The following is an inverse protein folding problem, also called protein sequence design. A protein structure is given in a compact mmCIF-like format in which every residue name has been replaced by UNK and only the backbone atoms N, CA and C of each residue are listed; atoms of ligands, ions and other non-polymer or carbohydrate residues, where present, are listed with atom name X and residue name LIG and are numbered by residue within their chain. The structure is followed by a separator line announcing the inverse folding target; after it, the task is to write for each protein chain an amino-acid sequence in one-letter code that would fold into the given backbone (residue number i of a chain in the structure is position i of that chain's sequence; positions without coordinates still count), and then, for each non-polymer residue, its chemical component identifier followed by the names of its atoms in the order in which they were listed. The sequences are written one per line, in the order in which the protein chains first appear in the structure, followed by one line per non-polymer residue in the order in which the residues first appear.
data_IF_792995842926
#
_entry.id   IF_792995842926
#
_cell.length_a   1.000
_cell.length_b   1.000
_cell.length_c   1.000
_cell.angle_alpha   90.00
_cell.angle_beta   90.00
_cell.angle_gamma   90.00
#
_symmetry.space_group_name_H-M   'P 1'
#
loop_
_entity.id
_entity.type
_entity.pdbx_description
1 polymer ?
#
# COMPACT_ATOMS: atom_id res chain seq x y z
N UNK A 1 12.30 26.16 14.91
CA UNK A 1 13.27 25.31 14.92
C UNK A 1 13.00 24.11 13.57
N UNK A 2 13.99 24.10 13.21
CA UNK A 2 13.69 22.95 11.93
C UNK A 2 13.58 21.39 12.63
N UNK A 3 12.32 21.07 12.44
CA UNK A 3 11.75 19.62 13.34
C UNK A 3 12.41 18.58 12.70
N UNK A 4 13.27 18.66 11.56
CA UNK A 4 13.28 17.38 10.12
C UNK A 4 15.01 16.68 11.16
N UNK A 5 15.77 17.70 11.86
CA UNK A 5 16.87 17.47 12.46
C UNK A 5 16.80 16.55 13.81
N UNK A 6 15.62 16.05 14.06
CA UNK A 6 15.52 15.51 15.41
C UNK A 6 14.73 13.90 15.55
N UNK A 7 14.67 13.31 14.48
CA UNK A 7 14.02 12.02 14.25
C UNK A 7 14.49 10.46 13.92
N UNK A 8 14.42 9.70 14.69
CA UNK A 8 14.84 8.36 13.87
C UNK A 8 14.01 7.76 13.10
N UNK A 9 14.87 7.36 11.80
CA UNK A 9 14.49 6.81 10.56
C UNK A 9 14.27 5.11 11.38
N UNK A 10 13.40 5.00 10.84
CA UNK A 10 12.77 3.39 11.01
C UNK A 10 12.56 2.58 9.57
N UNK A 11 13.29 1.45 9.87
CA UNK A 11 12.84 0.63 8.45
C UNK A 11 11.74 0.03 8.38
N UNK A 12 10.95 0.42 6.83
CA UNK A 12 9.10 0.39 6.73
C UNK A 12 9.47 -1.31 7.00
N UNK A 13 10.33 -2.45 6.54
CA UNK A 13 10.40 -3.52 6.81
C UNK A 13 10.33 -4.51 8.38
N UNK A 14 10.60 -3.10 9.07
CA UNK A 14 10.33 -3.56 10.94
C UNK A 14 9.20 -3.84 10.93
N UNK A 15 7.81 -3.15 10.34
CA UNK A 15 6.87 -3.05 10.80
C UNK A 15 6.35 -4.56 9.98
N UNK A 16 6.42 -5.08 9.00
CA UNK A 16 6.37 -6.44 8.27
C UNK A 16 7.12 -7.72 8.87
N UNK A 17 7.83 -7.58 9.82
CA UNK A 17 8.54 -8.45 10.79
C UNK A 17 7.52 -9.35 11.57
N UNK A 18 7.65 -10.88 11.67
CA UNK A 18 6.51 -11.22 12.50
C UNK A 18 7.28 -11.10 13.85
N UNK A 19 7.96 -10.42 14.20
CA UNK A 19 8.66 -9.60 15.03
C UNK A 19 7.76 -8.42 15.67
N UNK A 20 7.56 -7.67 14.85
CA UNK A 20 6.74 -6.78 15.16
C UNK A 20 5.32 -6.72 15.22
N UNK A 21 4.67 -7.94 14.28
CA UNK A 21 3.40 -8.56 14.70
C UNK A 21 2.92 -9.30 15.82
N UNK A 22 4.03 -9.54 16.70
CA UNK A 22 3.54 -9.79 17.91
C UNK A 22 2.36 -9.43 18.68
N UNK A 23 1.44 -10.45 19.66
CA UNK A 23 0.08 -9.88 19.94
C UNK A 23 0.53 -10.83 21.33
N UNK A 24 -0.42 -9.48 22.09
CA UNK A 24 -0.95 -8.71 21.78
C UNK A 24 0.08 -6.92 22.07
N UNK A 25 0.10 -6.15 21.37
CA UNK A 25 0.85 -5.17 21.17
C UNK A 25 0.15 -4.45 22.66
N UNK A 26 1.95 -3.79 22.85
CA UNK A 26 1.22 -2.50 23.99
C UNK A 26 1.04 -1.20 23.57
N UNK A 27 0.77 -0.42 24.67
CA UNK A 27 0.19 1.02 24.20
C UNK A 27 1.07 1.88 23.69
N UNK A 28 2.96 1.09 23.39
CA UNK A 28 3.70 2.48 23.02
C UNK A 28 3.83 1.60 21.15
N UNK A 29 3.86 0.24 21.36
CA UNK A 29 3.54 -0.39 19.69
C UNK A 29 2.70 0.55 19.22
N UNK A 30 1.01 0.27 19.46
CA UNK A 30 0.21 0.85 19.12
C UNK A 30 0.39 1.88 18.35
N UNK A 31 0.69 2.96 19.49
CA UNK A 31 0.75 4.20 19.00
C UNK A 31 1.93 4.49 17.90
N UNK A 32 2.76 3.85 17.95
CA UNK A 32 3.77 3.97 16.82
C UNK A 32 3.56 3.35 15.38
N UNK A 33 2.71 2.17 15.02
CA UNK A 33 2.01 1.28 14.23
C UNK A 33 1.09 2.23 13.78
N UNK A 34 0.60 3.28 14.18
CA UNK A 34 -0.35 4.30 13.73
C UNK A 34 0.50 5.25 12.53
N UNK A 35 1.55 5.40 13.36
CA UNK A 35 2.17 6.39 12.10
C UNK A 35 3.04 5.72 10.79
N UNK A 36 3.04 3.94 10.95
CA UNK A 36 3.20 3.10 9.80
C UNK A 36 1.52 3.13 8.56
N UNK A 37 0.80 2.99 9.46
CA UNK A 37 -0.66 3.30 9.00
C UNK A 37 -1.25 4.33 8.51
N UNK A 38 -0.73 5.57 8.94
CA UNK A 38 -0.86 6.73 7.87
C UNK A 38 -0.12 7.36 6.65
N UNK A 39 -1.07 7.83 6.32
CA UNK A 39 -1.30 8.24 5.41
C UNK A 39 0.42 9.16 4.72
N UNK A 40 1.06 8.78 4.01
CA UNK A 40 1.88 9.38 3.83
C UNK A 40 2.25 10.06 2.12
N UNK A 41 1.23 10.34 1.55
CA UNK A 41 1.32 10.73 0.21
C UNK A 41 0.19 12.11 0.41
N UNK A 42 -0.31 12.67 -0.24
CA UNK A 42 -1.33 13.51 -0.86
C UNK A 42 -2.89 13.34 -0.20
N UNK A 43 -3.70 13.71 -0.99
CA UNK A 43 -4.85 13.57 -0.81
C UNK A 43 -5.13 12.15 -1.50
N UNK A 44 -5.38 11.20 -0.47
CA UNK A 44 -6.20 9.90 -1.09
C UNK A 44 -7.19 9.50 -0.38
N UNK A 45 -7.53 8.50 -0.64
CA UNK A 45 -9.06 7.86 -0.22
C UNK A 45 -8.83 6.54 0.12
N UNK A 46 -9.92 5.88 1.02
CA UNK A 46 -9.83 4.75 1.56
C UNK A 46 -11.37 4.66 1.66
N UNK A 47 -11.94 3.39 0.88
CA UNK A 47 -12.98 2.93 1.05
C UNK A 47 -13.26 1.95 2.00
N UNK A 48 -14.46 1.99 3.05
CA UNK A 48 -15.34 1.50 4.21
C UNK A 48 -16.38 1.23 3.99
N UNK A 49 -17.00 0.00 3.75
CA UNK A 49 -18.48 -0.04 3.86
C UNK A 49 -19.05 0.37 2.55
N UNK A 50 -18.55 0.55 1.90
CA UNK A 50 -19.15 1.03 0.39
C UNK A 50 -18.62 2.22 0.27
N UNK A 51 -18.47 3.10 1.64
CA UNK A 51 -18.50 4.87 1.62
C UNK A 51 -16.56 5.21 1.35
N UNK A 52 -16.74 5.87 0.33
CA UNK A 52 -14.99 6.48 -0.20
C UNK A 52 -14.72 7.83 1.00
N UNK A 53 -14.02 7.58 1.67
CA UNK A 53 -13.29 8.60 2.95
C UNK A 53 -12.20 9.27 2.29
N UNK A 54 -12.29 10.35 1.97
CA UNK A 54 -11.07 11.53 1.88
C UNK A 54 -10.01 11.42 3.16
N UNK A 55 -8.42 10.95 2.30
CA UNK A 55 -7.44 11.43 3.75
C UNK A 55 -6.29 12.36 3.09
N UNK A 56 -5.90 12.90 4.25
CA UNK A 56 -5.09 14.07 4.11
C UNK A 56 -3.62 13.77 4.66
N UNK A 57 -2.72 14.12 4.78
CA UNK A 57 -1.35 13.71 4.70
C UNK A 57 -1.48 13.69 6.39
N UNK A 58 -0.90 12.35 6.67
CA UNK A 58 -1.05 12.47 8.32
C UNK A 58 -2.15 11.31 8.90
N UNK A 59 -3.16 11.35 8.11
CA UNK A 59 -4.53 10.97 8.95
C UNK A 59 -4.18 9.17 8.33
N UNK A 60 -4.63 8.74 9.43
CA UNK A 60 -5.23 7.01 9.17
C UNK A 60 -6.74 7.01 8.89
N UNK A 61 -7.04 5.94 8.11
CA UNK A 61 -8.21 5.55 7.96
C UNK A 61 -8.52 4.69 8.00
N UNK A 62 -9.12 4.24 8.59
CA UNK A 62 -9.27 2.60 9.04
C UNK A 62 -10.49 2.18 10.17
N UNK A 63 -10.83 0.75 10.75
CA UNK A 63 -11.83 0.78 11.58
C UNK A 63 -11.24 -0.21 12.85
N UNK A 64 -11.88 0.37 14.13
CA UNK A 64 -11.65 -0.30 15.63
C UNK A 64 -11.56 -1.45 15.17
N UNK A 65 -12.14 -2.42 14.44
CA UNK A 65 -12.12 -3.80 14.11
C UNK A 65 -10.44 -4.59 13.58
N UNK A 66 -10.17 -4.03 12.74
CA UNK A 66 -9.14 -4.02 12.07
C UNK A 66 -7.48 -3.41 12.82
N UNK A 67 -8.00 -2.69 13.92
CA UNK A 67 -7.10 -2.45 14.66
C UNK A 67 -7.40 -2.97 15.79
N UNK A 68 -8.54 -3.76 16.20
CA UNK A 68 -8.28 -4.61 17.42
C UNK A 68 -7.34 -6.10 16.84
N UNK A 69 -7.61 -6.72 15.21
CA UNK A 69 -7.19 -7.94 15.04
C UNK A 69 -5.94 -7.25 15.04
N UNK A 70 -5.41 -6.34 14.34
CA UNK A 70 -3.75 -6.10 14.44
C UNK A 70 -3.09 -6.25 15.20
N UNK A 71 -3.39 -5.63 16.41
CA UNK A 71 -2.97 -5.16 17.75
C UNK A 71 -3.19 -6.32 19.14
N UNK A 72 -4.26 -7.19 18.68
CA UNK A 72 -4.55 -8.11 19.50
C UNK A 72 -5.23 -7.91 20.67
N UNK A 73 -6.05 -7.02 20.16
CA UNK A 73 -7.24 -5.92 21.54
C UNK A 73 -8.04 -6.42 21.19
N UNK A 74 -9.46 -6.43 22.59
CA UNK A 74 -10.53 -6.07 21.99
C UNK A 74 -11.10 -4.72 21.27
N UNK A 75 -12.19 -4.82 21.05
CA UNK A 75 -12.87 -3.71 20.10
C UNK A 75 -12.94 -2.10 21.42
N UNK A 76 -13.30 -2.37 22.60
CA UNK A 76 -13.35 -1.75 23.39
C UNK A 76 -12.54 -1.54 23.85
N UNK A 77 -10.96 -1.66 24.64
CA UNK A 77 -9.63 -1.43 24.25
C UNK A 77 -9.48 -0.41 23.56
N UNK A 78 -9.02 -0.78 21.98
CA UNK A 78 -8.71 0.22 20.87
C UNK A 78 -9.25 1.55 21.30
N UNK A 79 -10.64 1.54 21.28
CA UNK A 79 -11.72 2.56 21.54
C UNK A 79 -10.94 3.63 22.80
N UNK A 80 -11.06 2.31 23.62
CA UNK A 80 -10.25 3.66 24.96
C UNK A 80 -8.90 4.04 24.89
N UNK A 81 -8.23 2.69 23.88
CA UNK A 81 -7.03 3.68 24.36
C UNK A 81 -6.75 5.15 23.10
N UNK A 82 -8.10 4.86 22.24
CA UNK A 82 -7.45 6.12 20.47
C UNK A 82 -8.54 7.08 21.60
N UNK A 83 -9.29 7.16 22.61
CA UNK A 83 -9.83 8.57 23.13
C UNK A 83 -8.99 8.59 24.39
N UNK A 84 -7.94 8.07 24.81
CA UNK A 84 -7.04 8.39 25.53
C UNK A 84 -5.71 9.16 24.94
N UNK A 85 -5.33 8.94 23.93
CA UNK A 85 -4.34 9.78 23.05
C UNK A 85 -4.70 10.86 22.31
N UNK A 86 -6.25 10.90 22.43
CA UNK A 86 -7.05 12.42 22.34
C UNK A 86 -7.06 13.25 22.89
N UNK A 87 -7.27 12.59 24.51
CA UNK A 87 -7.45 13.39 25.37
C UNK A 87 -5.96 13.87 25.97
N UNK A 88 -5.23 13.20 25.42
CA UNK A 88 -3.43 13.56 25.54
C UNK A 88 -2.90 14.92 24.70
N UNK A 89 -3.39 15.09 23.67
CA UNK A 89 -2.99 15.81 22.21
C UNK A 89 -2.46 15.20 21.14
N UNK A 90 -2.06 13.63 21.62
CA UNK A 90 -1.48 12.61 20.60
C UNK A 90 -2.05 12.47 19.04
N UNK A 91 -3.11 12.88 18.86
CA UNK A 91 -4.51 12.63 18.37
C UNK A 91 -4.92 13.52 18.10
N UNK A 92 -6.26 13.88 16.81
CA UNK A 92 -7.68 13.88 16.65
C UNK A 92 -8.57 12.73 15.74
N UNK A 93 -9.59 12.15 16.49
CA UNK A 93 -10.23 10.84 16.44
C UNK A 93 -11.37 11.31 16.20
N UNK A 94 -11.95 10.99 15.26
CA UNK A 94 -13.51 10.79 14.56
C UNK A 94 -13.57 9.72 13.95
N UNK A 95 -14.30 9.27 14.98
CA UNK A 95 -15.10 7.95 14.94
C UNK A 95 -16.61 7.93 14.08
N UNK A 96 -17.30 7.86 13.17
CA UNK A 96 -18.41 7.44 12.30
C UNK A 96 -19.20 6.30 12.72
N UNK A 97 -20.32 6.14 11.69
CA UNK A 97 -20.74 4.85 11.40
C UNK A 97 -20.27 4.24 10.24
N UNK A 98 -18.97 4.47 9.63
CA UNK A 98 -18.63 4.21 8.35
C UNK A 98 -17.22 3.75 8.53
N UNK A 99 -16.46 4.35 9.70
CA UNK A 99 -15.03 4.14 9.86
C UNK A 99 -14.80 4.71 11.26
N UNK A 100 -12.88 5.06 10.92
CA UNK A 100 -12.57 5.44 12.30
C UNK A 100 -11.36 6.66 11.58
N UNK A 101 -11.47 7.94 11.45
CA UNK A 101 -10.00 8.81 10.59
C UNK A 101 -9.95 9.10 12.33
N UNK A 102 -8.23 9.16 11.97
CA UNK A 102 -7.54 9.61 13.14
C UNK A 102 -6.31 9.72 12.89
N UNK A 103 -6.07 11.77 13.43
CA UNK A 103 -5.11 12.73 12.26
C UNK A 103 -4.19 12.43 13.61
N UNK A 104 -3.04 12.22 12.92
CA UNK A 104 -1.95 12.47 13.91
C UNK A 104 -1.46 13.58 14.10
N UNK A 105 -0.90 14.62 14.89
CA UNK A 105 -0.94 15.61 15.78
C UNK A 105 0.47 16.12 15.99
N UNK A 106 1.22 14.71 16.07
CA UNK A 106 3.13 15.03 15.70
C UNK A 106 3.48 14.25 14.64
N UNK A 107 2.99 14.09 13.17
CA UNK A 107 3.17 14.28 12.05
C UNK A 107 4.33 14.81 11.51
N UNK A 108 5.06 14.60 11.17
CA UNK A 108 6.34 15.39 10.00
C UNK A 108 6.28 14.78 8.89
N UNK A 109 5.60 15.70 8.01
CA UNK A 109 5.92 15.07 6.29
C UNK A 109 7.26 14.70 6.04
N UNK A 110 7.44 13.44 4.99
CA UNK A 110 8.23 12.90 4.48
C UNK A 110 9.15 14.57 3.78
N UNK A 111 10.19 14.65 3.58
CA UNK A 111 11.01 15.92 2.80
C UNK A 111 10.94 15.43 1.68
N UNK A 112 10.21 15.48 0.81
CA UNK A 112 9.79 15.11 -0.52
C UNK A 112 11.42 16.04 -1.40
N UNK A 113 12.78 15.23 -1.60
CA UNK A 113 13.63 16.31 -2.33
C UNK A 113 13.04 16.25 -3.71
N UNK A 114 12.18 17.75 -3.56
CA UNK A 114 11.71 18.17 -4.67
C UNK A 114 13.24 18.94 -5.40
N UNK A 115 14.03 18.20 -6.11
CA UNK A 115 14.96 18.76 -6.87
C UNK A 115 14.91 20.38 -7.12
N UNK A 116 15.65 20.48 -7.12
CA UNK A 116 15.77 22.67 -7.35
C UNK A 116 15.37 22.87 -8.44
N UNK A 117 14.35 23.08 -8.97
CA UNK A 117 13.76 23.58 -10.07
C UNK A 117 13.48 24.48 -10.11
N UNK A 118 13.44 26.06 -10.62
CA UNK A 118 13.45 27.35 -10.22
C UNK A 118 11.79 27.23 -10.78
N UNK A 119 11.26 27.91 -9.49
CA UNK A 119 9.61 28.56 -10.05
C UNK A 119 9.93 30.07 -10.62
N UNK A 120 9.63 29.73 -11.69
CA UNK A 120 9.59 30.88 -12.80
C UNK A 120 7.96 31.20 -13.35
N UNK A 121 7.35 32.43 -13.04
CA UNK A 121 5.64 32.43 -13.17
C UNK A 121 5.72 32.97 -15.02
N UNK A 122 4.47 33.11 -15.45
CA UNK A 122 3.66 33.17 -16.81
C UNK A 122 4.31 32.12 -17.65
N UNK A 123 3.56 32.15 -19.19
CA UNK A 123 2.12 32.60 -19.10
C UNK A 123 1.63 31.84 -20.25
N UNK A 124 0.43 32.03 -20.87
CA UNK A 124 -0.11 31.91 -22.29
C UNK A 124 0.52 31.95 -23.70
N UNK A 125 0.49 31.03 -24.14
CA UNK A 125 -0.38 31.44 -25.77
C UNK A 125 -0.37 30.34 -26.24
N UNK A 126 -1.41 30.14 -27.36
CA UNK A 126 -1.34 29.42 -28.71
C UNK A 126 -0.13 29.01 -29.59
N UNK A 127 -0.20 28.51 -30.49
CA UNK A 127 0.31 28.51 -32.23
C UNK A 127 0.02 27.28 -33.10
N UNK A 128 -0.75 27.14 -33.89
CA UNK A 128 -0.49 25.83 -35.19
C UNK A 128 0.80 26.25 -36.12
N UNK A 129 1.09 25.70 -36.71
CA UNK A 129 0.50 24.88 -37.88
C UNK A 129 1.54 23.46 -38.64
N UNK A 130 0.78 22.97 -39.60
CA UNK A 130 1.14 21.57 -39.86
C UNK A 130 2.07 21.70 -41.03
N UNK A 131 2.71 20.30 -41.49
CA UNK A 131 2.82 19.72 -42.92
C UNK A 131 3.05 18.23 -43.21
N UNK A 132 2.19 17.50 -44.43
CA UNK A 132 2.01 16.62 -44.81
C UNK A 132 3.15 15.65 -45.84
N UNK A 133 2.60 14.64 -46.18
CA UNK A 133 2.05 13.34 -46.54
C UNK A 133 2.19 12.49 -46.19
N UNK A 134 1.36 11.04 -46.15
CA UNK A 134 0.95 10.30 -46.77
C UNK A 134 1.60 9.23 -47.95
N UNK A 135 1.04 8.24 -48.83
CA UNK A 135 0.24 7.31 -47.88
C UNK A 135 1.18 5.78 -48.09
N UNK A 136 0.52 4.57 -47.48
CA UNK A 136 0.03 4.95 -46.02
C UNK A 136 -0.09 3.10 -45.87
N UNK A 137 -0.29 2.35 -44.23
CA UNK A 137 -0.73 1.15 -44.29
C UNK A 137 -1.72 1.60 -43.29
N UNK A 138 -2.64 1.32 -42.97
CA UNK A 138 -3.91 1.10 -42.10
C UNK A 138 -3.71 0.29 -41.51
N UNK A 139 -3.84 -0.05 -39.89
CA UNK A 139 -4.83 1.37 -39.00
C UNK A 139 -4.61 0.78 -37.89
N UNK A 140 -4.65 1.30 -36.12
CA UNK A 140 -4.16 2.87 -35.80
C UNK A 140 -3.79 3.00 -34.42
N UNK A 141 -2.85 3.64 -34.38
CA UNK A 141 -2.35 4.81 -33.51
C UNK A 141 -1.40 4.99 -32.33
N UNK A 142 -0.40 6.62 -33.18
CA UNK A 142 0.42 6.52 -32.56
C UNK A 142 0.10 8.08 -31.44
N UNK A 143 1.16 7.55 -31.00
CA UNK A 143 1.27 8.83 -29.35
C UNK A 143 3.26 8.74 -28.95
N UNK A 144 3.50 10.58 -29.08
CA UNK A 144 4.77 10.39 -29.02
C UNK A 144 5.31 10.54 -27.91
N UNK A 145 6.60 9.76 -27.93
CA UNK A 145 7.87 10.07 -26.93
C UNK A 145 7.62 9.12 -25.59
N UNK A 146 6.67 8.26 -25.65
CA UNK A 146 6.61 7.71 -23.66
C UNK A 146 6.54 6.20 -24.28
N UNK A 147 7.70 6.00 -25.03
CA UNK A 147 7.38 4.51 -25.22
C UNK A 147 7.89 3.46 -24.45
N UNK A 148 8.93 3.77 -23.25
CA UNK A 148 9.20 2.60 -22.19
C UNK A 148 8.20 2.78 -21.21
N UNK A 149 7.46 4.23 -20.82
CA UNK A 149 6.50 3.97 -19.34
C UNK A 149 5.13 3.11 -20.03
N UNK A 150 4.54 3.15 -21.40
CA UNK A 150 3.35 2.62 -21.63
C UNK A 150 3.30 1.22 -21.68
N UNK A 151 4.87 0.78 -22.21
CA UNK A 151 4.90 -0.66 -22.54
C UNK A 151 4.91 -1.50 -21.01
N UNK A 152 5.54 -0.49 -19.90
CA UNK A 152 5.32 -1.16 -19.00
C UNK A 152 4.06 -1.16 -18.13
N UNK A 153 3.41 0.16 -18.47
CA UNK A 153 2.35 -0.06 -17.87
C UNK A 153 0.90 -0.94 -18.52
N UNK A 154 1.27 -1.11 -19.84
CA UNK A 154 0.57 -2.63 -20.59
C UNK A 154 1.24 -3.73 -19.77
N UNK A 155 2.42 -3.98 -19.63
CA UNK A 155 2.46 -5.18 -18.95
C UNK A 155 2.18 -5.40 -17.06
N UNK A 156 2.34 -4.47 -16.50
CA UNK A 156 1.54 -4.46 -15.57
C UNK A 156 0.05 -4.24 -15.24
N UNK A 157 -1.19 -3.97 -16.44
CA UNK A 157 -2.12 -3.98 -16.47
C UNK A 157 -2.42 -5.28 -16.91
N UNK A 158 -1.27 -6.31 -17.52
CA UNK A 158 -1.79 -7.91 -18.14
C UNK A 158 -1.11 -8.38 -17.16
N UNK A 159 -0.51 -8.46 -16.19
CA UNK A 159 0.02 -9.20 -14.64
C UNK A 159 -1.25 -8.70 -13.90
N UNK A 160 -1.93 -7.80 -13.74
CA UNK A 160 -3.16 -7.07 -13.31
C UNK A 160 -4.77 -8.46 -13.48
N UNK A 161 -4.61 -8.26 -14.69
CA UNK A 161 -5.68 -8.80 -14.76
C UNK A 161 -5.34 -10.40 -15.27
N UNK A 162 -3.86 -11.09 -14.87
CA UNK A 162 -3.94 -12.39 -15.15
C UNK A 162 -3.81 -12.80 -16.63
N UNK A 163 -3.80 -11.83 -17.45
CA UNK A 163 -3.92 -12.49 -19.13
C UNK A 163 -3.83 -11.29 -19.79
N UNK A 164 -3.19 -11.88 -21.58
CA UNK A 164 -2.55 -10.85 -22.42
C UNK A 164 -4.38 -9.76 -22.54
N UNK A 165 -4.10 -8.89 -23.11
CA UNK A 165 -5.22 -8.06 -23.42
C UNK A 165 -5.28 -6.92 -24.59
N UNK A 166 -5.51 -7.41 -25.41
CA UNK A 166 -6.07 -6.28 -26.57
C UNK A 166 -6.83 -5.08 -26.42
N UNK A 167 -7.53 -4.98 -24.84
CA UNK A 167 -8.09 -3.75 -24.45
C UNK A 167 -6.97 -2.67 -24.43
N UNK A 168 -6.94 -1.36 -24.86
CA UNK A 168 -6.14 -0.25 -24.50
C UNK A 168 -6.36 0.53 -23.56
N UNK A 169 -5.72 0.24 -22.16
CA UNK A 169 -6.33 1.44 -21.22
C UNK A 169 -6.40 2.61 -20.94
N UNK A 170 -7.64 3.36 -20.60
CA UNK A 170 -7.82 4.80 -20.59
C UNK A 170 -6.50 5.30 -20.12
N UNK A 171 -6.77 7.04 -20.39
CA UNK A 171 -5.93 7.69 -19.81
C UNK A 171 -5.78 7.80 -18.52
N UNK A 172 -6.99 7.60 -17.75
CA UNK A 172 -6.97 7.11 -16.12
C UNK A 172 -6.20 6.56 -15.88
N UNK A 173 -6.59 5.08 -16.35
CA UNK A 173 -5.78 4.05 -16.12
C UNK A 173 -4.24 3.55 -16.48
N UNK A 174 -3.90 4.45 -17.33
CA UNK A 174 -2.20 5.00 -17.66
C UNK A 174 -1.70 5.48 -16.68
N UNK A 175 -2.69 7.01 -16.41
CA UNK A 175 -2.46 7.82 -15.20
C UNK A 175 -1.89 6.83 -14.05
N UNK A 176 -2.78 6.14 -13.75
CA UNK A 176 -2.37 4.93 -12.57
C UNK A 176 -1.45 4.30 -12.14
N UNK A 177 -1.30 3.34 -13.40
CA UNK A 177 -0.06 2.34 -13.69
C UNK A 177 1.22 2.73 -13.92
N UNK A 178 1.30 4.09 -14.41
CA UNK A 178 2.77 5.05 -14.49
C UNK A 178 2.69 5.48 -13.14
N UNK A 179 1.62 6.05 -11.81
CA UNK A 179 2.24 6.02 -10.97
C UNK A 179 2.14 4.91 -9.93
N UNK A 180 1.60 3.71 -10.38
CA UNK A 180 2.49 2.45 -9.91
C UNK A 180 3.91 2.45 -9.97
N UNK A 181 4.57 2.74 -11.44
CA UNK A 181 5.74 2.16 -11.74
C UNK A 181 6.89 3.63 -11.27
N UNK A 182 6.20 4.58 -11.01
CA UNK A 182 6.77 5.67 -10.08
C UNK A 182 7.69 5.08 -9.25
N UNK A 183 6.46 4.43 -8.11
CA UNK A 183 6.78 3.63 -6.95
C UNK A 183 8.04 2.62 -7.05
N UNK A 184 7.32 1.51 -7.94
CA UNK A 184 8.15 0.47 -8.04
C UNK A 184 8.17 -0.01 -9.22
N UNK A 185 9.77 -0.58 -10.18
CA UNK A 185 9.56 -1.59 -10.86
C UNK A 185 8.80 -2.60 -11.34
N UNK A 186 8.61 -2.76 -12.82
CA UNK A 186 7.34 -3.46 -13.24
C UNK A 186 7.68 -5.36 -12.51
N UNK A 187 9.04 -5.47 -12.63
CA UNK A 187 9.57 -7.10 -12.03
C UNK A 187 9.11 -7.14 -10.18
N UNK A 188 9.25 -6.07 -9.30
CA UNK A 188 9.08 -6.52 -8.60
C UNK A 188 7.57 -6.11 -8.45
N UNK A 189 6.70 -5.56 -9.05
CA UNK A 189 5.06 -6.17 -8.61
C UNK A 189 4.45 -7.49 -9.25
N UNK A 190 5.31 -8.14 -9.85
CA UNK A 190 4.65 -9.55 -10.18
C UNK A 190 4.50 -10.26 -8.47
N UNK A 191 5.57 -10.47 -7.88
CA UNK A 191 4.99 -10.97 -6.23
C UNK A 191 3.76 -10.95 -5.70
N UNK A 192 3.39 -9.67 -6.20
CA UNK A 192 1.85 -8.91 -5.68
C UNK A 192 0.57 -9.51 -6.43
N UNK A 193 1.00 -9.63 -7.72
CA UNK A 193 -0.59 -9.97 -8.75
C UNK A 193 -0.29 -11.24 -8.53
N UNK A 194 0.88 -12.26 -8.36
CA UNK A 194 0.84 -13.58 -7.76
C UNK A 194 0.03 -13.72 -6.81
N UNK A 195 0.28 -13.44 -5.20
CA UNK A 195 -0.49 -13.08 -4.50
C UNK A 195 -1.78 -12.66 -4.60
N UNK A 196 -2.05 -11.64 -5.36
CA UNK A 196 -3.61 -11.22 -5.44
C UNK A 196 -4.64 -12.46 -6.65
N UNK A 197 -3.77 -12.67 -7.31
CA UNK A 197 -4.68 -14.03 -8.06
C UNK A 197 -4.33 -15.30 -6.84
N UNK A 198 -3.84 -15.85 -6.14
CA UNK A 198 -4.16 -16.65 -5.19
C UNK A 198 -4.90 -16.13 -4.41
N UNK A 199 -5.41 -14.81 -3.73
CA UNK A 199 -6.45 -14.16 -3.31
C UNK A 199 -7.68 -14.65 -3.52
N UNK A 200 -7.86 -14.30 -5.24
CA UNK A 200 -8.94 -14.15 -6.08
C UNK A 200 -9.48 -15.91 -6.18
N UNK A 201 -8.18 -16.74 -6.28
CA UNK A 201 -8.71 -17.97 -6.68
C UNK A 201 -9.09 -19.03 -5.19
N UNK A 202 -8.33 -18.14 -3.98
CA UNK A 202 -9.23 -18.88 -2.74
C UNK A 202 -10.63 -18.13 -2.35
N UNK A 203 -11.22 -17.61 -3.34
CA UNK A 203 -12.42 -17.14 -2.94
C UNK A 203 -12.77 -15.45 -2.67
N UNK A 204 -11.40 -14.88 -2.52
CA UNK A 204 -11.31 -13.46 -2.75
C UNK A 204 -12.00 -12.93 -3.50
N UNK A 205 -13.12 -11.56 -3.14
CA UNK A 205 -13.38 -10.31 -4.10
C UNK A 205 -12.50 -9.72 -4.97
N UNK A 206 -12.20 -9.88 -6.33
CA UNK A 206 -11.68 -8.89 -7.25
C UNK A 206 -11.79 -7.66 -6.70
N UNK A 207 -10.81 -7.04 -6.67
CA UNK A 207 -11.09 -5.08 -7.18
C UNK A 207 -10.76 -4.40 -7.90
N UNK A 208 -11.07 -3.63 -8.20
CA UNK A 208 -10.78 -2.32 -9.48
C UNK A 208 -9.11 -2.11 -9.54
N UNK A 209 -8.81 -1.80 -11.08
CA UNK A 209 -7.49 -1.68 -10.98
C UNK A 209 -7.41 -0.43 -10.26
N UNK A 210 -7.99 0.96 -10.37
CA UNK A 210 -7.51 1.92 -9.57
C UNK A 210 -7.58 1.54 -7.89
N UNK A 211 -8.17 0.61 -7.62
CA UNK A 211 -8.36 0.47 -5.94
C UNK A 211 -7.17 -0.35 -5.71
N UNK A 212 -6.98 -1.24 -6.56
CA UNK A 212 -5.27 -1.98 -6.31
C UNK A 212 -4.43 -0.70 -6.41
N UNK A 213 -3.89 0.19 -7.25
CA UNK A 213 -3.15 0.48 -7.61
C UNK A 213 -2.78 1.91 -6.47
N UNK A 214 -4.38 2.69 -6.10
CA UNK A 214 -4.12 3.80 -5.83
C UNK A 214 -4.07 3.94 -4.27
N UNK A 215 -5.39 2.90 -3.37
CA UNK A 215 -5.86 2.90 -1.96
C UNK A 215 -4.79 1.89 -1.33
N UNK A 216 -4.66 0.31 -1.32
CA UNK A 216 -3.80 -0.21 -0.40
C UNK A 216 -3.45 -1.70 -1.38
N UNK A 217 -2.07 -1.40 -1.97
CA UNK A 217 -1.79 -2.68 -3.11
C UNK A 217 -0.85 -3.42 -2.05
N UNK A 218 -0.43 -2.83 -0.66
CA UNK A 218 0.46 -3.87 0.28
C UNK A 218 -0.49 -4.56 1.09
N UNK A 219 -1.86 -5.03 1.23
CA UNK A 219 -2.16 -6.48 1.65
C UNK A 219 -2.46 -7.47 0.80
N UNK A 220 -1.08 -7.19 -0.43
CA UNK A 220 -0.70 -8.40 -1.07
C UNK A 220 0.63 -8.90 -1.09
N UNK A 221 1.75 -8.06 0.00
CA UNK A 221 2.67 -8.13 -0.28
C UNK A 221 3.57 -8.99 0.65
N UNK A 222 3.93 -9.74 0.15
CA UNK A 222 4.21 -11.09 0.62
C UNK A 222 3.09 -11.95 1.14
N UNK A 223 3.34 -13.56 0.97
CA UNK A 223 2.50 -14.60 1.38
C UNK A 223 1.68 -14.88 2.67
N UNK A 224 0.39 -14.88 2.60
CA UNK A 224 -0.11 -15.35 3.77
C UNK A 224 -0.08 -17.06 3.51
N UNK A 225 1.59 -17.62 3.60
CA UNK A 225 1.12 -19.09 4.62
C UNK A 225 -0.28 -19.06 5.08
N UNK A 226 -1.12 -20.01 4.84
CA UNK A 226 -2.53 -19.82 5.42
C UNK A 226 -2.16 -20.29 7.25
N UNK A 227 -1.99 -20.31 8.03
CA UNK A 227 -2.09 -20.55 9.63
C UNK A 227 -2.10 -21.69 9.80
N UNK A 228 -3.56 -22.37 8.85
CA UNK A 228 -3.37 -23.71 8.60
C UNK A 228 -1.81 -24.86 8.73
N UNK A 229 -1.52 -24.35 6.62
CA UNK A 229 -0.50 -24.67 6.57
C UNK A 229 1.43 -24.04 7.42
N UNK A 230 1.47 -23.29 7.72
CA UNK A 230 2.31 -22.69 8.56
C UNK A 230 2.47 -23.28 10.18
N UNK A 231 1.26 -23.70 10.93
CA UNK A 231 1.03 -24.90 11.76
C UNK A 231 1.60 -26.09 11.58
N UNK A 232 1.33 -26.59 10.32
CA UNK A 232 1.31 -27.58 9.46
C UNK A 232 3.12 -27.55 9.81
N UNK A 233 3.92 -27.04 9.19
CA UNK A 233 5.34 -26.62 8.56
C UNK A 233 5.90 -26.92 10.04
N UNK A 234 5.59 -26.14 11.00
CA UNK A 234 6.45 -26.03 12.86
C UNK A 234 6.15 -27.19 13.49
N UNK A 235 5.33 -28.00 13.31
CA UNK A 235 4.62 -28.73 14.01
C UNK A 235 6.09 -30.30 13.23
N UNK A 236 5.97 -29.99 11.93
CA UNK A 236 6.91 -30.92 11.22
C UNK A 236 8.17 -30.98 11.63
N UNK A 237 8.92 -30.18 11.75
CA UNK A 237 9.82 -29.31 12.06
C UNK A 237 10.44 -29.64 13.93
N UNK A 238 9.33 -29.40 14.89
CA UNK A 238 9.65 -29.74 15.76
C UNK A 238 9.64 -31.25 16.31
N UNK A 239 8.85 -32.13 15.21
CA UNK A 239 9.07 -33.02 15.72
C UNK A 239 10.62 -34.14 15.02
N UNK A 240 10.81 -33.99 13.83
CA UNK A 240 12.04 -33.21 13.20
C UNK A 240 13.01 -33.37 14.20
N UNK A 241 13.16 -32.41 14.93
CA UNK A 241 14.04 -32.05 15.60
C UNK A 241 13.81 -32.71 17.21
N UNK A 242 12.84 -32.94 17.46
CA UNK A 242 13.01 -34.27 18.60
C UNK A 242 13.55 -35.27 18.31
N UNK A 243 13.29 -35.87 17.07
CA UNK A 243 13.79 -37.44 17.08
C UNK A 243 15.13 -37.22 17.09
N UNK A 244 15.62 -36.39 16.34
CA UNK A 244 17.14 -36.12 15.86
C UNK A 244 17.80 -35.58 17.14
N UNK A 245 17.37 -35.08 18.62
CA UNK A 245 17.30 -35.34 19.84
C UNK A 245 17.79 -36.34 20.68
N UNK A 246 16.53 -37.09 20.47
CA UNK A 246 16.45 -38.50 20.79
C UNK A 246 17.15 -39.31 20.03
N UNK A 247 18.07 -39.42 19.06
CA UNK A 247 18.92 -40.07 18.36
C UNK A 247 20.58 -39.67 19.32
N UNK A 248 20.32 -38.69 19.10
CA UNK A 248 21.75 -38.00 20.05
C UNK A 248 21.88 -38.39 21.55
N UNK A 249 20.46 -39.30 21.96
CA UNK A 249 20.60 -39.27 23.22
C UNK A 249 20.94 -40.74 23.47
N UNK A 250 21.23 -41.47 22.83
CA UNK A 250 21.19 -43.11 22.75
C UNK A 250 22.36 -43.52 22.36
N UNK A 251 23.34 -42.65 21.62
CA UNK A 251 25.12 -42.66 21.39
C UNK A 251 25.80 -42.38 22.81
#
# INVERSE_FOLDING_TARGET
MDKSKWFVRVPFELFESPFWMMKPFSKKEAYVDLFKLANASGKSMYETRGVLVTLEEGEVGTSLILLAERWGWDRKTVKRFLVSLDKMGYVDCKFDNVGTKIKLLQWIPKQTIKGTANRTPNAHQMGHQTHTKRDTTNSIYSYNNEERGNKDALRLLELFLGKETAHKPTNHELKTLNSALEHRNLESWKPFMENYHKYIRDGGKAKLLKFFFQEDFRQFEIPHENVHERASRILREIGAEMERKKIKAKE
#
